data_IF_218337764870
#
_entry.id   IF_218337764870
#
_cell.length_a   1.000
_cell.length_b   1.000
_cell.length_c   1.000
_cell.angle_alpha   90.00
_cell.angle_beta   90.00
_cell.angle_gamma   90.00
#
_symmetry.space_group_name_H-M   'P 1'
#
loop_
_entity.id
_entity.type
_entity.pdbx_description
1 polymer ?
#
# COMPACT_ATOMS: atom_id res chain seq x y z
N UNK A 1 -8.34 10.66 14.32
CA UNK A 1 -8.76 10.11 12.89
C UNK A 1 -8.25 8.66 13.55
N UNK A 2 -9.75 7.69 13.39
CA UNK A 2 -9.70 6.24 13.50
C UNK A 2 -9.14 6.00 11.97
N UNK A 3 -7.59 5.34 12.22
CA UNK A 3 -7.20 4.75 11.22
C UNK A 3 -8.21 3.82 10.68
N UNK A 4 -8.82 3.66 8.57
CA UNK A 4 -9.75 2.52 8.41
C UNK A 4 -9.42 1.28 8.41
N UNK A 5 -7.63 0.81 9.04
CA UNK A 5 -7.62 -0.59 8.79
C UNK A 5 -7.18 -0.66 10.65
N UNK A 6 -7.73 -1.80 11.06
CA UNK A 6 -6.82 -2.30 12.10
C UNK A 6 -5.81 -2.19 12.56
N UNK A 7 -5.07 -2.60 11.81
CA UNK A 7 -3.42 -2.39 11.85
C UNK A 7 -2.72 -2.52 10.70
N UNK A 8 -1.84 -2.16 10.61
CA UNK A 8 -1.23 -1.69 9.16
C UNK A 8 0.37 -1.74 9.75
N UNK A 9 1.19 -2.40 8.49
CA UNK A 9 2.19 -2.94 8.80
C UNK A 9 3.14 -2.19 7.41
N UNK A 10 4.34 -1.44 7.32
CA UNK A 10 4.60 -0.69 5.76
C UNK A 10 6.16 -2.03 5.69
N UNK A 11 5.40 -3.12 4.63
CA UNK A 11 6.75 -3.66 4.08
C UNK A 11 7.76 -2.67 3.30
N UNK A 12 7.12 -1.62 2.50
CA UNK A 12 8.00 -0.89 1.33
C UNK A 12 7.51 -0.07 0.63
N UNK A 13 8.46 1.23 0.26
CA UNK A 13 8.15 2.65 -0.43
C UNK A 13 8.72 2.43 -1.67
N UNK A 14 7.89 3.20 -2.56
CA UNK A 14 8.63 2.82 -4.13
C UNK A 14 8.29 4.80 -4.35
N UNK A 15 9.43 5.51 -4.84
CA UNK A 15 9.17 6.93 -5.38
C UNK A 15 8.55 6.96 -6.53
N UNK A 16 7.47 7.91 -6.45
CA UNK A 16 6.45 7.85 -7.75
C UNK A 16 6.75 9.02 -9.28
N UNK A 17 6.86 10.16 -7.92
CA UNK A 17 7.66 11.08 -8.23
C UNK A 17 7.65 12.56 -7.21
N UNK A 18 8.14 13.45 -7.66
CA UNK A 18 8.76 14.50 -6.47
C UNK A 18 7.87 14.81 -5.72
N UNK A 19 6.15 14.33 -5.30
CA UNK A 19 5.26 14.47 -4.81
C UNK A 19 4.54 13.70 -3.93
N UNK A 20 4.67 12.08 -4.48
CA UNK A 20 4.05 11.28 -4.49
C UNK A 20 4.76 10.12 -4.29
N UNK A 21 4.89 8.70 -3.14
CA UNK A 21 5.04 7.85 -2.78
C UNK A 21 3.79 6.53 -3.42
N UNK A 22 4.48 5.65 -3.55
CA UNK A 22 3.70 4.03 -3.36
C UNK A 22 4.04 3.70 -1.89
N UNK A 23 3.23 3.37 -1.12
CA UNK A 23 3.65 2.14 -0.34
C UNK A 23 2.68 1.03 -0.39
N UNK A 24 3.47 0.23 -0.07
CA UNK A 24 3.17 -1.04 0.27
C UNK A 24 3.06 -1.54 1.66
N UNK A 25 1.61 -1.84 1.70
CA UNK A 25 1.66 -2.34 3.54
C UNK A 25 1.09 -3.48 3.72
N UNK A 26 1.07 -4.53 4.43
CA UNK A 26 0.72 -5.28 4.55
C UNK A 26 -0.53 -4.82 6.23
N UNK A 27 -1.90 -5.41 5.91
CA UNK A 27 -2.90 -4.52 6.76
C UNK A 27 -3.98 -5.55 7.26
N UNK A 28 -4.41 -5.07 8.44
CA UNK A 28 -5.65 -6.35 8.83
C UNK A 28 -7.18 -5.07 8.71
N UNK A 29 -7.86 -6.17 8.61
CA UNK A 29 -9.57 -5.40 8.86
C UNK A 29 -10.30 -6.54 9.11
N UNK A 30 -11.28 -6.55 10.38
CA UNK A 30 -12.42 -7.45 10.96
C UNK A 30 -11.41 -9.21 10.67
N UNK A 31 -10.21 -9.13 11.18
CA UNK A 31 -9.56 -10.07 11.19
C UNK A 31 -9.12 -10.92 10.10
N UNK A 32 -9.18 -10.08 8.87
CA UNK A 32 -8.73 -10.66 7.27
C UNK A 32 -7.89 -9.54 6.97
N UNK A 33 -6.41 -10.58 6.73
CA UNK A 33 -5.30 -9.49 5.82
C UNK A 33 -5.51 -9.04 4.61
N UNK A 34 -4.72 -8.71 4.08
CA UNK A 34 -4.53 -7.45 2.91
C UNK A 34 -3.10 -7.43 2.91
N UNK A 35 -2.76 -7.28 1.32
CA UNK A 35 -1.92 -6.10 1.43
C UNK A 35 -2.87 -4.75 0.34
N UNK A 36 -2.28 -3.74 0.77
CA UNK A 36 -2.57 -2.65 0.03
C UNK A 36 -1.37 -1.97 -0.49
N UNK A 37 -1.77 -1.29 -1.89
CA UNK A 37 -0.47 -1.32 -2.56
C UNK A 37 -1.37 0.00 -3.16
N UNK A 38 -0.36 1.54 -2.32
CA UNK A 38 -1.61 2.67 -2.64
C UNK A 38 -0.42 4.01 -2.47
N UNK A 39 -1.07 5.01 -3.57
CA UNK A 39 -0.48 6.25 -3.79
C UNK A 39 -0.75 6.87 -2.31
N UNK A 40 0.64 7.42 -2.03
CA UNK A 40 0.19 8.32 -1.01
C UNK A 40 1.18 9.57 -1.66
N UNK A 41 0.31 10.68 -1.24
CA UNK A 41 0.98 12.20 -1.62
C UNK A 41 1.17 13.20 -0.16
N UNK A 42 2.14 13.97 -0.68
CA UNK A 42 2.90 14.67 0.16
C UNK A 42 2.17 15.43 0.69
N UNK A 43 2.16 16.25 2.46
CA UNK A 43 1.19 17.22 2.57
C UNK A 43 1.98 18.04 3.19
N UNK A 44 2.79 19.30 3.00
CA UNK A 44 3.49 20.21 3.18
C UNK A 44 3.17 20.56 4.58
N UNK A 45 2.04 20.88 4.88
CA UNK A 45 1.50 21.64 5.74
C UNK A 45 1.62 20.61 7.35
N UNK A 46 1.87 19.37 7.17
CA UNK A 46 2.14 18.43 8.12
C UNK A 46 2.97 17.51 8.05
N UNK A 47 4.02 17.98 7.21
CA UNK A 47 5.19 17.35 6.76
C UNK A 47 4.77 15.44 6.99
N UNK A 48 3.43 15.33 6.31
CA UNK A 48 3.42 13.54 6.02
C UNK A 48 3.20 12.97 4.78
N UNK A 49 2.91 11.88 4.45
CA UNK A 49 2.03 11.29 3.45
C UNK A 49 1.08 11.01 3.59
N UNK A 50 0.05 10.69 2.84
CA UNK A 50 -1.26 11.01 3.09
C UNK A 50 -1.77 9.82 2.23
N UNK A 51 -2.74 8.76 2.46
CA UNK A 51 -3.52 8.02 1.31
C UNK A 51 -4.27 8.96 0.09
N UNK A 52 -4.11 8.15 -0.64
CA UNK A 52 -4.80 9.09 -1.94
C UNK A 52 -5.91 7.60 -1.96
N UNK A 53 -6.98 8.05 -2.90
CA UNK A 53 -8.20 6.99 -3.52
C UNK A 53 -7.57 6.44 -4.59
N UNK A 54 -6.18 6.16 -5.23
CA UNK A 54 -5.35 5.69 -6.05
C UNK A 54 -4.83 4.31 -5.62
N UNK A 55 -5.27 3.43 -5.18
CA UNK A 55 -4.71 2.14 -4.51
C UNK A 55 -5.52 0.65 -5.12
N UNK A 56 -4.89 -0.28 -4.43
CA UNK A 56 -5.75 -1.60 -4.71
C UNK A 56 -5.50 -2.36 -3.45
N UNK A 57 -6.11 -2.77 -2.58
CA UNK A 57 -6.27 -3.73 -1.53
C UNK A 57 -6.29 -5.37 -2.48
N UNK A 58 -5.41 -5.71 -2.29
CA UNK A 58 -5.62 -7.67 -2.52
C UNK A 58 -5.14 -8.70 -1.49
N UNK A 59 -6.40 -9.26 -1.07
CA UNK A 59 -6.59 -10.00 -0.04
C UNK A 59 -5.76 -11.39 -0.14
N UNK A 60 -4.71 -10.96 1.05
CA UNK A 60 -3.45 -12.40 1.32
C UNK A 60 -3.84 -13.67 0.90
N UNK A 61 -5.00 -14.13 0.79
CA UNK A 61 -4.95 -15.99 0.03
C UNK A 61 -4.44 -15.62 -1.19
N UNK A 62 -4.55 -14.51 -1.92
CA UNK A 62 -4.16 -14.51 -3.18
C UNK A 62 -2.47 -13.89 -3.91
N UNK A 63 -1.81 -13.51 -2.54
CA UNK A 63 -0.61 -13.07 -2.34
C UNK A 63 0.78 -13.97 -3.32
N UNK A 64 0.66 -15.08 -2.80
CA UNK A 64 1.70 -16.25 -3.65
C UNK A 64 1.37 -16.07 -5.28
N UNK A 65 0.10 -15.92 -6.19
CA UNK A 65 -0.17 -15.85 -7.12
C UNK A 65 0.41 -14.54 -7.76
N UNK A 66 -0.15 -13.73 -6.88
CA UNK A 66 0.48 -12.11 -7.22
C UNK A 66 2.04 -12.30 -7.46
N UNK A 67 2.77 -12.43 -6.60
CA UNK A 67 4.03 -12.65 -6.36
C UNK A 67 4.46 -13.56 -7.81
N UNK A 68 3.59 -14.66 -8.09
CA UNK A 68 4.35 -15.27 -9.31
C UNK A 68 3.68 -14.63 -10.71
N UNK A 69 2.93 -13.67 -10.96
CA UNK A 69 2.56 -12.92 -11.85
C UNK A 69 3.50 -11.93 -12.05
N UNK A 70 3.96 -11.06 -10.96
CA UNK A 70 4.92 -9.85 -10.98
C UNK A 70 6.52 -10.59 -11.43
N UNK A 71 6.55 -11.73 -10.73
CA UNK A 71 8.13 -11.75 -11.48
C UNK A 71 8.34 -12.12 -13.00
N UNK A 72 7.17 -12.65 -13.92
CA UNK A 72 7.27 -12.26 -14.92
C UNK A 72 7.48 -11.26 -15.89
N UNK A 73 7.88 -10.18 -14.91
CA UNK A 73 7.93 -8.91 -15.63
C UNK A 73 9.31 -8.56 -16.72
N UNK A 74 9.58 -8.32 -17.21
CA UNK A 74 11.04 -8.42 -17.90
C UNK A 74 11.48 -6.56 -17.54
N UNK A 75 12.46 -6.43 -16.68
CA UNK A 75 13.61 -5.50 -16.52
C UNK A 75 14.11 -5.04 -18.53
#
# INVERSE_FOLDING_TARGET
MSSFWDSEELLGKLPKNSREEIHIKQVVKNGKEYLDIRTFWYDPADDTYKPSQKGVTIPFEVIAELKSIIQNIKE
#
